data_IF_005682765209
#
_entry.id   IF_005682765209
#
_cell.length_a   1.000
_cell.length_b   1.000
_cell.length_c   1.000
_cell.angle_alpha   90.00
_cell.angle_beta   90.00
_cell.angle_gamma   90.00
#
_symmetry.space_group_name_H-M   'P 1'
#
loop_
_entity.id
_entity.type
_entity.pdbx_description
1 polymer ?
#
# COMPACT_ATOMS: atom_id res chain seq x y z
N UNK A 1 16.09 15.94 -8.62
CA UNK A 1 15.16 14.81 -8.67
C UNK A 1 13.68 16.14 -9.02
N UNK A 2 13.13 15.27 -9.65
CA UNK A 2 11.70 15.93 -10.00
C UNK A 2 10.73 16.25 -9.00
N UNK A 3 10.25 17.80 -8.82
CA UNK A 3 9.12 17.91 -7.82
C UNK A 3 8.35 16.72 -7.86
N UNK A 4 7.69 16.61 -6.54
CA UNK A 4 6.78 15.74 -6.00
C UNK A 4 5.44 16.94 -6.21
N UNK A 5 4.49 16.84 -6.39
CA UNK A 5 3.64 17.48 -6.26
C UNK A 5 2.07 16.56 -5.66
N UNK A 6 2.28 17.00 -4.72
CA UNK A 6 0.70 16.21 -4.09
C UNK A 6 -0.77 17.10 -4.27
N UNK A 7 -1.29 16.94 -4.89
CA UNK A 7 -2.63 17.36 -5.27
C UNK A 7 -3.47 16.74 -4.56
N UNK A 8 -4.30 17.23 -3.30
CA UNK A 8 -5.18 16.98 -2.56
C UNK A 8 -6.80 16.86 -3.58
N UNK A 9 -6.93 16.31 -3.92
CA UNK A 9 -8.43 16.20 -4.58
C UNK A 9 -9.41 16.71 -3.61
N UNK A 10 -9.62 17.94 -3.49
CA UNK A 10 -10.96 18.24 -2.32
C UNK A 10 -12.45 18.32 -3.19
N UNK A 11 -13.23 18.01 -3.26
CA UNK A 11 -14.46 18.28 -4.01
C UNK A 11 -15.54 17.63 -3.17
N UNK A 12 -15.99 18.74 -2.45
CA UNK A 12 -17.65 17.57 -1.64
C UNK A 12 -18.57 17.74 -2.56
N UNK A 13 -18.80 17.56 -3.72
CA UNK A 13 -19.21 16.87 -4.64
C UNK A 13 -18.49 16.04 -5.99
N UNK A 14 -19.05 15.00 -6.51
CA UNK A 14 -18.65 14.41 -7.56
C UNK A 14 -18.10 15.33 -8.92
N UNK A 15 -18.83 16.03 -9.30
CA UNK A 15 -19.27 17.10 -10.46
C UNK A 15 -17.66 18.41 -9.78
N UNK A 16 -17.23 18.28 -8.71
CA UNK A 16 -16.31 19.08 -7.99
C UNK A 16 -14.78 18.36 -8.56
N UNK A 17 -15.28 17.18 -7.90
CA UNK A 17 -13.68 16.17 -7.77
C UNK A 17 -13.46 16.25 -9.69
N UNK A 18 -14.96 15.57 -10.06
CA UNK A 18 -14.19 15.59 -11.59
C UNK A 18 -13.73 17.00 -12.00
N UNK A 19 -13.94 17.74 -12.15
CA UNK A 19 -13.45 19.61 -12.26
C UNK A 19 -11.67 19.53 -11.34
N UNK A 20 -11.99 18.97 -10.44
CA UNK A 20 -10.59 19.42 -9.84
C UNK A 20 -9.38 18.21 -10.11
N UNK A 21 -9.96 16.98 -10.64
CA UNK A 21 -8.93 16.23 -11.68
C UNK A 21 -8.78 16.52 -12.76
N UNK A 22 -9.44 17.05 -13.46
CA UNK A 22 -9.31 17.86 -14.68
C UNK A 22 -8.13 19.02 -14.66
N UNK A 23 -8.32 19.98 -13.73
CA UNK A 23 -7.53 21.19 -13.33
C UNK A 23 -6.03 20.64 -12.57
N UNK A 24 -6.07 19.49 -12.14
CA UNK A 24 -4.79 18.89 -11.61
C UNK A 24 -4.33 18.24 -13.09
N UNK A 25 -4.36 17.79 -13.61
CA UNK A 25 -4.00 17.25 -15.41
C UNK A 25 -3.95 18.42 -16.37
N UNK A 26 -4.66 19.44 -15.99
CA UNK A 26 -4.02 20.30 -16.96
C UNK A 26 -2.56 21.08 -16.55
N UNK A 27 -2.66 21.51 -15.34
CA UNK A 27 -1.83 21.89 -14.22
C UNK A 27 -0.07 21.18 -14.63
N UNK A 28 -0.35 19.80 -14.93
CA UNK A 28 0.35 18.98 -14.65
C UNK A 28 1.25 18.62 -16.25
N UNK A 29 0.36 19.14 -17.13
CA UNK A 29 0.44 18.92 -19.00
C UNK A 29 1.33 19.88 -19.21
N UNK A 30 1.37 21.08 -18.61
CA UNK A 30 2.76 22.30 -18.56
C UNK A 30 3.70 22.09 -18.15
N UNK A 31 3.96 20.51 -17.22
CA UNK A 31 5.98 20.50 -16.81
C UNK A 31 6.11 19.12 -17.81
N UNK A 32 7.46 19.30 -17.97
CA UNK A 32 8.00 18.22 -19.35
C UNK A 32 8.20 17.17 -18.78
N UNK A 33 8.70 16.76 -17.47
CA UNK A 33 9.03 15.52 -17.06
C UNK A 33 7.94 15.20 -15.49
N UNK A 34 7.16 14.65 -15.63
CA UNK A 34 5.99 14.48 -14.74
C UNK A 34 5.93 12.94 -14.32
N UNK A 35 5.83 12.78 -12.79
CA UNK A 35 5.79 11.39 -11.78
C UNK A 35 4.57 11.92 -11.40
N UNK A 36 2.80 11.39 -11.93
CA UNK A 36 1.71 11.83 -11.23
C UNK A 36 1.26 10.68 -10.46
N UNK A 37 1.24 10.35 -9.21
CA UNK A 37 0.59 9.68 -8.49
C UNK A 37 -0.72 9.56 -7.82
N UNK A 38 -1.73 8.90 -7.80
CA UNK A 38 -2.93 8.96 -7.23
C UNK A 38 -2.90 7.56 -6.65
N UNK A 39 -2.98 7.71 -5.46
CA UNK A 39 -3.98 6.65 -4.07
C UNK A 39 -4.96 6.46 -3.93
N UNK A 40 -5.00 5.05 -3.69
CA UNK A 40 -6.82 4.75 -3.72
C UNK A 40 -7.61 4.60 -5.15
N UNK A 41 -7.41 4.64 -5.93
CA UNK A 41 -7.86 5.20 -7.07
C UNK A 41 -9.00 4.47 -7.43
N UNK A 42 -9.71 3.31 -6.23
CA UNK A 42 -10.82 2.59 -6.51
C UNK A 42 -12.02 3.86 -6.18
N UNK A 43 -11.44 4.90 -5.00
CA UNK A 43 -12.77 5.52 -4.51
C UNK A 43 -13.27 6.50 -5.95
N UNK A 44 -12.23 6.81 -6.53
CA UNK A 44 -12.61 8.16 -7.93
C UNK A 44 -12.96 7.28 -9.26
N UNK A 45 -12.79 5.59 -9.43
CA UNK A 45 -12.75 5.19 -10.79
C UNK A 45 -13.19 3.57 -10.29
N UNK A 46 -14.31 3.78 -9.22
CA UNK A 46 -14.63 2.35 -9.04
C UNK A 46 -15.73 1.79 -10.12
N UNK A 47 -15.74 0.51 -9.81
CA UNK A 47 -17.22 0.18 -10.88
C UNK A 47 -18.33 0.62 -10.75
N UNK A 48 -18.93 0.76 -12.24
CA UNK A 48 -19.98 1.48 -12.56
C UNK A 48 -21.44 0.42 -11.56
N UNK A 49 -22.07 0.57 -10.51
CA UNK A 49 -23.57 0.62 -9.89
C UNK A 49 -24.71 0.08 -11.07
N UNK A 50 -25.28 -0.42 -11.59
CA UNK A 50 -26.31 -0.40 -12.49
C UNK A 50 -27.34 0.71 -12.24
N UNK A 51 -27.51 1.04 -10.75
CA UNK A 51 -29.05 1.73 -10.56
C UNK A 51 -28.95 3.17 -10.14
N UNK A 52 -27.29 3.25 -9.62
CA UNK A 52 -27.43 4.90 -9.62
C UNK A 52 -26.34 5.35 -10.89
N UNK A 53 -27.03 6.70 -11.80
CA UNK A 53 -25.90 7.44 -12.56
C UNK A 53 -25.53 8.12 -11.04
N UNK A 54 -24.19 7.53 -10.77
CA UNK A 54 -23.36 7.73 -9.79
C UNK A 54 -22.74 9.29 -10.60
N UNK A 55 -22.71 10.01 -9.43
CA UNK A 55 -21.48 11.22 -9.62
C UNK A 55 -20.45 10.48 -9.25
N UNK A 56 -19.48 9.37 -9.28
CA UNK A 56 -18.61 8.73 -9.32
C UNK A 56 -18.03 8.24 -10.68
N UNK A 57 -19.19 8.03 -11.74
CA UNK A 57 -19.02 7.79 -12.98
C UNK A 57 -18.73 8.72 -13.99
N UNK A 58 -18.60 10.22 -13.69
CA UNK A 58 -18.67 11.38 -13.73
C UNK A 58 -17.59 11.53 -14.09
N UNK A 59 -16.49 11.11 -12.46
CA UNK A 59 -14.85 11.08 -12.59
C UNK A 59 -14.11 10.18 -13.23
N UNK A 60 -15.14 8.77 -13.83
CA UNK A 60 -14.34 7.47 -13.80
C UNK A 60 -14.01 8.09 -15.20
N UNK A 61 -15.36 8.75 -15.93
CA UNK A 61 -15.52 8.84 -17.09
C UNK A 61 -14.33 10.22 -17.84
N UNK A 62 -14.23 11.01 -16.42
CA UNK A 62 -13.12 12.03 -16.84
C UNK A 62 -11.66 11.70 -17.06
N UNK A 63 -11.47 11.00 -15.97
CA UNK A 63 -10.13 9.65 -16.05
C UNK A 63 -9.80 9.07 -17.18
N UNK A 64 -10.83 8.55 -17.79
CA UNK A 64 -11.06 7.87 -18.62
C UNK A 64 -10.34 8.56 -20.04
N UNK A 65 -10.85 9.70 -20.11
CA UNK A 65 -10.40 10.92 -21.49
C UNK A 65 -8.57 11.30 -20.97
N UNK A 66 -8.51 11.76 -19.64
CA UNK A 66 -7.32 12.72 -19.33
C UNK A 66 -6.30 11.30 -19.43
N UNK A 67 -6.04 10.04 -19.47
CA UNK A 67 -5.42 9.49 -19.12
C UNK A 67 -4.67 9.07 -20.62
N UNK A 68 -5.05 9.17 -21.78
CA UNK A 68 -4.89 8.73 -22.94
C UNK A 68 -3.50 9.76 -23.54
N UNK A 69 -4.18 11.00 -23.53
CA UNK A 69 -3.28 12.55 -23.38
C UNK A 69 -2.11 12.76 -22.99
N UNK A 70 -2.28 12.23 -21.54
CA UNK A 70 -0.93 12.20 -20.83
C UNK A 70 -0.10 11.32 -20.85
N UNK A 71 -0.56 9.99 -21.58
CA UNK A 71 0.49 9.24 -21.97
C UNK A 71 1.09 8.97 -23.54
N UNK A 72 0.42 10.04 -24.06
CA UNK A 72 1.37 10.70 -25.43
C UNK A 72 2.49 11.73 -25.28
N UNK A 73 3.23 12.00 -24.41
CA UNK A 73 4.04 13.00 -24.38
C UNK A 73 4.95 11.72 -23.62
N UNK A 74 6.14 12.84 -23.96
CA UNK A 74 7.42 11.20 -23.70
C UNK A 74 7.21 12.27 -21.99
N UNK A 75 8.20 11.02 -21.46
CA UNK A 75 8.91 11.32 -20.01
C UNK A 75 7.88 12.03 -18.97
N UNK A 76 6.28 11.40 -18.83
CA UNK A 76 5.45 10.89 -17.87
C UNK A 76 4.99 9.80 -18.02
N UNK A 77 4.81 9.89 -16.41
CA UNK A 77 4.42 8.45 -15.98
C UNK A 77 2.93 8.67 -14.71
N UNK A 78 1.90 7.76 -14.90
CA UNK A 78 0.96 7.53 -14.03
C UNK A 78 1.17 6.58 -13.63
N UNK A 79 1.00 6.49 -11.61
CA UNK A 79 0.94 5.38 -10.79
C UNK A 79 -0.19 5.50 -10.66
N UNK A 80 -1.33 4.63 -10.57
CA UNK A 80 -1.90 4.82 -9.12
C UNK A 80 -1.64 3.51 -8.37
N UNK A 81 -2.29 3.65 -7.08
CA UNK A 81 -2.06 2.51 -5.94
C UNK A 81 -4.23 2.31 -5.97
N UNK A 82 -4.14 1.18 -5.61
CA UNK A 82 -5.57 0.71 -5.42
C UNK A 82 -5.53 -0.53 -4.42
N UNK A 83 -5.96 -0.59 -3.23
CA UNK A 83 -6.43 -1.54 -2.46
C UNK A 83 -7.61 -3.23 -3.07
N UNK A 84 -8.09 -2.62 -4.18
CA UNK A 84 -9.04 -3.47 -4.89
C UNK A 84 -9.01 -3.34 -6.61
N UNK A 85 -8.12 -4.42 -7.18
CA UNK A 85 -8.31 -4.23 -8.39
C UNK A 85 -9.28 -4.36 -8.80
N UNK A 86 -9.96 -5.46 -8.81
CA UNK A 86 -11.60 -5.90 -9.19
C UNK A 86 -12.64 -5.12 -8.69
N UNK A 87 -12.66 -3.55 -7.69
CA UNK A 87 -13.08 -2.41 -7.63
C UNK A 87 -13.26 -1.45 -8.91
N UNK A 88 -12.16 -1.40 -9.81
CA UNK A 88 -11.97 -0.80 -10.58
C UNK A 88 -12.81 -0.90 -11.83
N UNK A 89 -13.21 0.35 -12.56
CA UNK A 89 -13.92 0.14 -14.02
C UNK A 89 -12.41 -0.57 -15.12
N UNK A 90 -13.71 -1.78 -15.10
CA UNK A 90 -12.81 -2.42 -16.47
C UNK A 90 -12.20 -1.78 -17.26
N UNK A 91 -12.59 -0.75 -17.72
CA UNK A 91 -12.29 0.60 -18.97
C UNK A 91 -11.02 1.10 -18.54
N UNK A 92 -10.37 1.04 -16.86
CA UNK A 92 -8.90 1.55 -17.31
C UNK A 92 -8.34 0.25 -17.50
N UNK A 93 -8.54 -0.66 -16.98
CA UNK A 93 -7.41 -2.01 -17.43
C UNK A 93 -7.83 -2.20 -18.92
N UNK A 94 -7.91 -2.03 -19.62
CA UNK A 94 -7.79 -1.97 -21.21
C UNK A 94 -6.58 -1.36 -21.95
N UNK A 95 -5.87 -2.47 -22.53
CA UNK A 95 -4.70 -1.72 -23.41
C UNK A 95 -4.39 -0.19 -23.46
N UNK A 96 -3.44 0.64 -23.51
CA UNK A 96 -3.78 2.25 -23.87
C UNK A 96 -3.99 3.10 -22.58
N UNK A 97 -4.26 2.40 -21.17
CA UNK A 97 -4.45 3.15 -20.31
C UNK A 97 -3.53 2.64 -19.13
N UNK A 98 -3.76 1.53 -18.12
CA UNK A 98 -2.56 1.07 -17.48
C UNK A 98 -2.34 -0.40 -18.20
N UNK A 99 -1.37 -0.22 -18.69
CA UNK A 99 -0.63 -1.26 -19.38
C UNK A 99 0.17 -2.31 -18.75
N UNK A 100 0.71 -1.79 -17.23
CA UNK A 100 0.80 -2.79 -16.42
C UNK A 100 0.20 -2.76 -14.97
N UNK A 101 0.06 -3.32 -14.52
CA UNK A 101 -0.73 -4.24 -13.52
C UNK A 101 0.50 -4.88 -12.32
N UNK A 102 1.54 -4.22 -11.18
CA UNK A 102 2.20 -5.03 -10.52
C UNK A 102 1.33 -4.99 -9.01
N UNK A 103 1.35 -6.24 -9.22
CA UNK A 103 0.96 -6.69 -7.94
C UNK A 103 1.97 -6.44 -6.60
N UNK A 104 1.59 -6.00 -5.36
CA UNK A 104 1.89 -5.78 -3.83
C UNK A 104 1.67 -7.05 -3.28
N UNK A 105 2.21 -7.94 -2.70
CA UNK A 105 1.23 -8.95 -1.76
C UNK A 105 2.53 -8.75 -0.45
N UNK A 106 1.55 -9.73 0.54
CA UNK A 106 2.27 -9.89 1.56
C UNK A 106 3.74 -10.12 1.12
N UNK A 107 4.93 -9.85 2.41
CA UNK A 107 5.95 -10.60 2.62
C UNK A 107 6.22 -11.87 2.52
N UNK A 108 6.93 -12.40 1.53
CA UNK A 108 7.49 -13.39 1.97
C UNK A 108 8.59 -13.35 3.14
N UNK A 109 8.93 -14.95 3.43
CA UNK A 109 9.87 -15.26 4.17
C UNK A 109 11.32 -14.11 4.54
N UNK A 110 11.74 -14.07 2.77
CA UNK A 110 12.95 -13.32 3.21
C UNK A 110 12.29 -11.82 3.20
N UNK A 111 11.49 -11.33 2.94
CA UNK A 111 11.24 -9.87 3.13
C UNK A 111 10.61 -9.37 4.69
N UNK A 112 9.86 -10.80 5.22
CA UNK A 112 9.74 -10.87 6.46
C UNK A 112 11.14 -10.47 7.76
N UNK A 113 11.86 -11.06 6.79
CA UNK A 113 13.49 -11.20 8.38
C UNK A 113 13.95 -9.94 7.73
N UNK A 114 13.86 -9.38 6.61
CA UNK A 114 14.77 -7.71 5.98
C UNK A 114 13.69 -6.84 6.83
N UNK A 115 12.52 -7.15 6.82
CA UNK A 115 11.75 -6.10 7.80
C UNK A 115 12.32 -6.56 9.15
N UNK A 116 11.87 -7.12 9.81
CA UNK A 116 12.55 -7.86 11.56
C UNK A 116 13.67 -6.96 11.50
N UNK A 117 14.61 -7.25 10.92
CA UNK A 117 15.95 -6.74 11.07
C UNK A 117 16.07 -5.33 11.08
N UNK A 118 15.40 -4.55 10.30
CA UNK A 118 15.46 -3.67 10.10
C UNK A 118 14.75 -2.72 11.53
N UNK A 119 13.67 -3.84 12.46
CA UNK A 119 12.65 -2.94 12.94
C UNK A 119 13.84 -3.15 14.88
N UNK A 120 14.26 -4.12 14.65
CA UNK A 120 14.57 -4.74 15.96
C UNK A 120 16.35 -4.34 15.62
N UNK A 121 16.79 -3.52 14.56
CA UNK A 121 18.27 -2.44 15.22
C UNK A 121 18.44 -1.56 16.00
N UNK A 122 16.79 -1.23 16.04
CA UNK A 122 17.22 0.21 17.13
C UNK A 122 16.44 -0.41 18.49
N UNK A 123 16.61 -1.85 18.82
CA UNK A 123 15.91 -2.57 20.05
C UNK A 123 17.44 -3.04 20.35
N UNK A 124 18.20 -2.90 21.68
CA UNK A 124 19.39 -3.56 22.19
C UNK A 124 18.99 -4.92 22.45
N UNK A 125 19.41 -5.85 21.66
CA UNK A 125 20.00 -7.36 21.35
C UNK A 125 20.71 -8.17 21.50
N UNK A 126 20.12 -9.50 22.10
CA UNK A 126 21.74 -10.46 21.96
C UNK A 126 21.71 -10.95 20.88
N UNK A 127 22.05 -12.03 20.93
CA UNK A 127 21.57 -13.76 19.79
C UNK A 127 20.20 -13.63 19.55
N UNK A 128 19.43 -13.46 18.49
CA UNK A 128 17.68 -13.71 18.15
C UNK A 128 17.95 -14.75 17.25
N UNK A 129 17.18 -15.95 18.00
CA UNK A 129 16.15 -16.93 17.16
C UNK A 129 15.70 -16.63 15.86
N UNK A 130 16.19 -15.96 14.65
CA UNK A 130 15.13 -15.27 13.73
C UNK A 130 14.68 -16.01 12.85
N UNK A 131 15.05 -17.55 12.77
CA UNK A 131 13.83 -18.31 12.04
C UNK A 131 12.83 -18.68 12.95
N UNK A 132 13.05 -18.47 14.36
CA UNK A 132 11.60 -19.01 14.49
C UNK A 132 10.75 -17.67 14.76
N UNK A 133 11.62 -15.98 15.03
CA UNK A 133 10.21 -14.91 14.95
C UNK A 133 10.34 -15.02 13.13
N UNK A 134 10.32 -15.35 12.16
CA UNK A 134 10.16 -15.10 10.64
C UNK A 134 8.62 -16.29 10.80
N UNK A 135 9.22 -17.39 11.54
CA UNK A 135 8.14 -18.53 11.08
C UNK A 135 6.93 -17.80 12.28
N UNK A 136 7.03 -17.71 13.09
CA UNK A 136 5.81 -17.09 14.02
C UNK A 136 5.12 -15.49 13.15
N UNK A 137 5.85 -14.78 12.65
CA UNK A 137 5.07 -14.11 12.21
C UNK A 137 4.46 -13.86 10.41
N UNK A 138 4.33 -15.38 10.45
CA UNK A 138 3.43 -15.77 9.28
C UNK A 138 1.72 -14.92 8.82
N UNK A 139 1.82 -14.19 8.27
CA UNK A 139 0.28 -13.42 7.21
C UNK A 139 0.84 -12.17 8.25
N UNK A 140 1.87 -11.78 8.72
CA UNK A 140 2.07 -10.13 9.44
C UNK A 140 2.09 -9.13 7.95
N UNK A 141 1.24 -8.07 8.19
CA UNK A 141 2.01 -7.06 6.96
C UNK A 141 3.65 -6.12 7.88
N UNK A 142 3.91 -5.32 6.83
CA UNK A 142 5.04 -4.45 7.27
C UNK A 142 4.95 -3.49 8.77
N UNK A 143 3.72 -3.61 9.02
CA UNK A 143 2.79 -2.68 10.29
C UNK A 143 2.66 -3.33 11.64
N UNK A 144 1.80 -4.67 11.12
CA UNK A 144 2.23 -5.92 12.03
C UNK A 144 3.63 -5.95 12.65
N UNK A 145 4.40 -6.43 11.46
CA UNK A 145 5.58 -6.56 12.64
C UNK A 145 6.23 -5.51 12.90
N UNK A 146 6.02 -4.00 12.40
CA UNK A 146 6.59 -2.92 13.15
C UNK A 146 5.74 -2.51 14.62
N UNK A 147 4.46 -3.15 14.60
CA UNK A 147 4.00 -2.71 15.86
C UNK A 147 4.58 -3.82 16.88
N UNK A 148 4.80 -5.44 16.65
CA UNK A 148 5.17 -6.42 17.46
C UNK A 148 6.98 -6.02 18.07
N UNK A 149 7.77 -5.24 17.09
CA UNK A 149 8.94 -4.87 17.74
C UNK A 149 8.86 -3.77 18.64
N UNK A 150 7.74 -2.32 18.41
CA UNK A 150 7.29 -2.13 19.10
C UNK A 150 7.34 -2.49 20.68
N UNK A 151 6.16 -3.40 20.39
CA UNK A 151 5.41 -3.82 21.70
C UNK A 151 6.87 -4.35 22.46
N UNK A 152 7.98 -5.04 21.52
CA UNK A 152 9.46 -6.25 21.97
C UNK A 152 9.83 -5.08 22.94
N UNK A 153 10.56 -3.73 22.14
CA UNK A 153 10.79 -2.79 22.75
C UNK A 153 10.28 -2.07 24.35
N UNK A 154 8.90 -2.27 24.16
CA UNK A 154 8.29 -2.07 25.69
C UNK A 154 8.13 -2.88 26.83
N UNK A 155 8.03 -4.58 26.36
CA UNK A 155 8.29 -5.34 27.11
C UNK A 155 9.99 -5.49 28.01
N UNK A 156 10.72 -5.20 26.97
CA UNK A 156 11.89 -4.82 27.50
C UNK A 156 12.04 -3.97 28.52
N UNK A 157 11.78 -2.67 28.17
CA UNK A 157 11.79 -1.47 28.93
C UNK A 157 10.78 -1.60 30.53
N UNK A 158 10.10 -2.35 30.47
CA UNK A 158 9.12 -2.64 31.72
C UNK A 158 9.93 -3.78 32.22
N UNK A 159 10.28 -4.79 31.97
CA UNK A 159 11.11 -5.36 32.48
C UNK A 159 12.34 -4.76 33.29
N UNK A 160 13.15 -4.10 32.62
CA UNK A 160 14.34 -3.41 33.01
C UNK A 160 13.52 -2.36 34.46
N UNK A 161 12.57 -1.70 34.51
CA UNK A 161 12.27 -0.90 35.08
C UNK A 161 11.68 -1.64 36.75
N UNK A 162 10.95 -2.39 36.32
CA UNK A 162 10.46 -3.43 37.39
C UNK A 162 11.06 -4.47 37.85
N UNK A 163 11.61 -5.24 37.17
CA UNK A 163 12.45 -6.59 37.68
C UNK A 163 13.70 -5.96 37.83
N UNK A 164 15.01 -4.83 37.38
CA UNK A 164 15.94 -4.18 37.56
C UNK A 164 16.79 -5.84 37.29
N UNK A 165 16.08 -6.30 35.59
CA UNK A 165 16.92 -7.61 34.93
C UNK A 165 16.64 -7.50 33.77
N UNK A 166 18.06 -7.53 32.86
CA UNK A 166 17.94 -7.51 31.68
C UNK A 166 17.63 -6.70 30.62
N UNK A 167 18.44 -6.22 30.24
CA UNK A 167 18.40 -4.60 29.24
C UNK A 167 18.80 -5.05 27.74
N UNK A 168 18.83 -6.41 27.54
CA UNK A 168 18.62 -6.46 25.86
C UNK A 168 17.58 -7.50 25.84
N UNK A 169 17.00 -7.18 24.70
CA UNK A 169 15.74 -8.23 23.78
C UNK A 169 16.55 -9.47 23.95
N UNK A 170 15.68 -10.47 24.25
CA UNK A 170 15.60 -12.17 24.05
C UNK A 170 14.73 -12.14 23.24
N UNK A 171 15.01 -13.52 22.44
CA UNK A 171 13.88 -14.38 21.02
C UNK A 171 12.51 -14.13 21.84
N UNK A 172 13.13 -14.49 23.43
CA UNK A 172 11.02 -14.67 23.98
C UNK A 172 10.61 -13.09 23.87
N UNK A 173 11.14 -12.31 24.52
CA UNK A 173 10.47 -11.16 24.22
C UNK A 173 10.31 -10.77 22.83
N UNK A 174 10.80 -10.69 21.98
CA UNK A 174 9.77 -10.68 20.42
C UNK A 174 8.76 -11.77 20.50
N UNK A 175 8.86 -12.99 20.37
CA UNK A 175 7.58 -14.08 20.58
C UNK A 175 6.65 -13.27 21.52
N UNK A 176 7.00 -13.04 22.16
CA UNK A 176 5.79 -12.53 23.23
C UNK A 176 5.09 -11.22 22.50
N UNK A 177 6.06 -10.67 21.73
CA UNK A 177 5.37 -9.21 21.01
C UNK A 177 4.09 -9.51 19.81
N UNK A 178 5.32 -10.64 18.69
CA UNK A 178 4.24 -11.69 17.93
C UNK A 178 2.93 -11.79 18.49
N UNK A 179 2.51 -12.57 19.54
CA UNK A 179 1.79 -13.36 20.24
C UNK A 179 0.51 -12.37 20.39
N UNK A 180 1.31 -11.20 20.82
CA UNK A 180 0.41 -10.15 21.53
C UNK A 180 -0.26 -9.16 20.07
N UNK A 181 0.41 -9.20 19.18
CA UNK A 181 0.15 -8.70 18.19
C UNK A 181 -1.06 -9.53 16.80
N UNK A 182 -2.07 -8.32 16.83
CA UNK A 182 -3.56 -9.28 16.29
C UNK A 182 -2.63 -8.96 14.51
N UNK A 183 -2.75 -10.43 13.77
CA UNK A 183 -2.73 -10.19 12.44
C UNK A 183 -3.48 -9.68 11.65
N UNK A 184 -3.08 -9.05 10.49
CA UNK A 184 -4.30 -8.23 9.72
C UNK A 184 -4.15 -9.12 8.54
N UNK A 185 -3.55 -9.78 8.18
CA UNK A 185 -3.84 -10.89 6.82
C UNK A 185 -4.18 -11.85 7.62
N UNK A 186 -5.31 -12.64 6.48
CA UNK A 186 -6.22 -14.27 6.70
C UNK A 186 -5.49 -15.03 5.36
N UNK A 187 -5.19 -16.04 5.84
CA UNK A 187 -5.35 -17.20 4.50
C UNK A 187 -5.88 -17.11 3.05
N UNK A 188 -7.38 -16.63 3.48
CA UNK A 188 -8.30 -16.32 2.39
C UNK A 188 -7.84 -14.99 1.48
N UNK A 189 -7.26 -13.93 2.70
CA UNK A 189 -6.97 -12.81 2.21
C UNK A 189 -5.69 -13.29 0.85
N UNK A 190 -4.67 -13.80 1.20
CA UNK A 190 -4.11 -14.32 0.50
C UNK A 190 -4.16 -15.37 -0.87
N UNK A 191 -5.36 -16.24 -0.09
CA UNK A 191 -5.69 -16.62 -2.09
C UNK A 191 -6.87 -15.49 -2.24
N UNK A 192 -7.52 -14.68 -2.44
CA UNK A 192 -7.80 -14.11 -3.07
C UNK A 192 -7.09 -12.94 -3.83
N UNK A 193 -6.02 -12.66 -3.35
CA UNK A 193 -4.71 -11.76 -3.71
C UNK A 193 -3.87 -12.76 -4.63
N UNK A 194 -3.52 -13.90 -4.68
CA UNK A 194 -3.34 -14.92 -5.57
C UNK A 194 -4.16 -15.23 -6.86
N UNK A 195 -5.24 -14.95 -6.91
CA UNK A 195 -6.24 -15.11 -7.40
C UNK A 195 -6.04 -13.71 -8.21
N UNK A 196 -5.72 -12.58 -7.68
CA UNK A 196 -6.27 -11.52 -8.50
C UNK A 196 -4.74 -11.16 -9.30
N UNK A 197 -3.83 -11.80 -8.59
CA UNK A 197 -2.35 -12.10 -9.58
C UNK A 197 -2.79 -12.69 -11.17
N UNK A 198 -3.44 -13.74 -10.55
CA UNK A 198 -3.91 -14.57 -11.91
C UNK A 198 -4.51 -13.84 -12.82
N UNK A 199 -5.29 -12.89 -12.61
CA UNK A 199 -6.53 -12.75 -13.29
C UNK A 199 -5.87 -10.93 -13.83
N UNK A 200 -5.40 -10.11 -13.45
CA UNK A 200 -4.48 -8.99 -13.48
C UNK A 200 -3.36 -8.83 -13.64
N UNK A 201 -2.49 -9.69 -13.18
CA UNK A 201 -1.79 -9.05 -13.17
C UNK A 201 -0.72 -9.28 -14.53
N UNK A 202 0.13 -7.74 -15.10
CA UNK A 202 0.77 -7.83 -16.32
C UNK A 202 2.10 -7.16 -16.16
N UNK A 203 3.05 -7.60 -16.49
CA UNK A 203 4.15 -6.99 -16.27
C UNK A 203 4.93 -7.03 -18.05
#
# INVERSE_FOLDING_TARGET
MPPVAQARLAGDSPAGLAAALRESFTLVAELDKVLLFIDEVEEIAGLRQPRTVSAVQGVTNEMLKLIPPFREKDERLLVCATNSVRALDTALLRHGRFDYVLPVGPPDEEARQAIWDRYLRAIPHGELDMAAVVAQSRLFTPADIEFAARRTAQLVFERVLFDHSGELAETADVLRGIAETRRTLTEQMVEEFEQDITDFART
#
